data_IF_268788383578
#
_entry.id   IF_268788383578
#
_cell.length_a   1.000
_cell.length_b   1.000
_cell.length_c   1.000
_cell.angle_alpha   90.00
_cell.angle_beta   90.00
_cell.angle_gamma   90.00
#
_symmetry.space_group_name_H-M   'P 1'
#
loop_
_entity.id
_entity.type
_entity.pdbx_description
1 polymer ?
#
# COMPACT_ATOMS: atom_id res chain seq x y z
N UNK A 1 1.57 11.80 7.74
CA UNK A 1 1.23 10.40 7.73
C UNK A 1 2.54 10.11 7.30
N UNK A 2 2.36 9.91 5.82
CA UNK A 2 2.76 8.43 5.10
C UNK A 2 4.72 8.66 5.64
N UNK A 3 5.35 9.64 5.82
CA UNK A 3 6.67 10.19 6.41
C UNK A 3 7.29 8.46 7.16
N UNK A 4 6.81 8.33 8.16
CA UNK A 4 6.71 7.06 8.83
C UNK A 4 5.70 5.72 8.34
N UNK A 5 5.93 5.56 7.16
CA UNK A 5 5.31 4.52 6.77
C UNK A 5 6.39 3.54 6.20
N UNK A 6 7.18 3.12 7.22
CA UNK A 6 8.83 2.27 6.55
C UNK A 6 9.44 1.72 8.43
N UNK A 7 8.73 2.45 9.37
CA UNK A 7 8.92 1.48 10.67
C UNK A 7 9.10 0.29 11.34
N UNK A 8 7.92 -0.40 10.61
CA UNK A 8 7.50 -1.91 10.40
C UNK A 8 8.70 -2.39 9.65
N UNK A 9 9.01 -1.68 8.63
CA UNK A 9 10.34 -2.38 8.11
C UNK A 9 11.56 -2.72 9.11
N UNK A 10 11.80 -1.60 9.54
CA UNK A 10 13.07 -1.50 10.38
C UNK A 10 12.63 -2.83 11.31
N UNK A 11 11.43 -2.98 11.58
CA UNK A 11 11.13 -4.11 12.85
C UNK A 11 11.85 -5.64 12.14
N UNK A 12 11.76 -6.00 10.77
CA UNK A 12 11.97 -6.62 10.09
C UNK A 12 13.61 -6.80 10.08
N UNK A 13 14.53 -5.85 9.95
CA UNK A 13 15.93 -5.85 9.64
C UNK A 13 16.15 -6.20 11.72
N UNK A 14 15.65 -6.49 12.27
CA UNK A 14 16.41 -6.24 13.78
C UNK A 14 16.39 -7.55 14.15
N UNK A 15 16.09 -8.33 13.30
CA UNK A 15 16.11 -9.73 13.48
C UNK A 15 18.08 -10.09 13.16
N UNK A 16 18.73 -9.36 12.44
CA UNK A 16 20.21 -8.90 12.49
C UNK A 16 20.59 -8.36 13.60
N UNK A 17 20.36 -8.08 14.65
CA UNK A 17 21.20 -6.89 15.28
C UNK A 17 21.37 -7.37 16.15
N UNK A 18 22.77 -7.47 16.97
CA UNK A 18 23.03 -8.51 17.97
C UNK A 18 22.86 -7.80 19.63
N UNK A 19 21.72 -6.59 19.94
CA UNK A 19 21.15 -6.53 21.13
C UNK A 19 19.95 -5.81 20.77
N UNK A 20 18.71 -6.29 21.49
CA UNK A 20 17.20 -5.94 21.13
C UNK A 20 17.04 -4.20 21.21
N UNK A 21 18.15 -4.20 22.24
CA UNK A 21 18.33 -2.27 23.13
C UNK A 21 19.01 -1.30 22.04
N UNK A 22 19.89 -1.74 20.97
CA UNK A 22 20.15 -0.81 20.10
C UNK A 22 19.40 -0.88 18.45
N UNK A 23 18.02 -1.66 18.75
CA UNK A 23 17.29 -1.61 17.84
C UNK A 23 16.19 -0.54 18.25
N UNK A 24 15.88 -0.30 19.49
CA UNK A 24 15.03 0.75 20.02
C UNK A 24 15.74 1.92 20.21
N UNK A 25 16.43 2.12 20.49
CA UNK A 25 17.49 3.41 20.56
C UNK A 25 18.05 4.10 18.94
N UNK A 26 17.80 3.19 18.00
CA UNK A 26 18.26 3.58 16.76
C UNK A 26 16.87 4.08 16.14
N UNK A 27 15.84 2.94 16.39
CA UNK A 27 14.32 3.78 15.70
C UNK A 27 13.94 4.74 16.61
N UNK A 28 14.27 5.11 17.46
CA UNK A 28 14.01 6.17 18.59
C UNK A 28 14.43 7.71 17.94
N UNK A 29 15.70 7.38 17.74
CA UNK A 29 16.58 8.02 17.23
C UNK A 29 16.19 8.98 15.77
N UNK A 30 16.17 7.74 15.02
CA UNK A 30 15.63 7.87 13.75
C UNK A 30 14.30 8.65 13.56
N UNK A 31 13.25 8.24 14.44
CA UNK A 31 12.03 9.10 14.43
C UNK A 31 12.14 10.32 15.09
N UNK A 32 12.81 10.01 16.02
CA UNK A 32 12.86 12.26 16.45
C UNK A 32 13.69 12.60 15.25
N UNK A 33 15.15 11.90 15.02
CA UNK A 33 15.80 13.29 14.12
C UNK A 33 14.73 13.64 12.40
N UNK A 34 14.18 12.41 12.33
CA UNK A 34 13.13 12.97 11.16
C UNK A 34 12.25 13.90 11.52
N UNK A 35 11.98 13.97 12.26
CA UNK A 35 10.61 14.65 13.20
C UNK A 35 11.38 16.37 12.97
N UNK A 36 11.97 16.02 13.83
CA UNK A 36 13.10 17.51 14.19
C UNK A 36 13.16 17.87 12.53
N UNK A 37 14.13 17.10 11.14
CA UNK A 37 14.21 17.63 10.35
C UNK A 37 13.02 18.12 9.88
N UNK A 38 11.73 17.52 9.55
CA UNK A 38 10.33 18.10 8.99
C UNK A 38 9.93 19.06 9.55
N UNK A 39 9.92 19.51 10.81
CA UNK A 39 9.81 20.67 11.44
C UNK A 39 10.54 21.42 11.27
N UNK A 40 11.79 21.74 11.04
CA UNK A 40 12.62 22.87 10.70
C UNK A 40 12.49 22.86 9.37
N UNK A 41 12.43 22.06 8.56
CA UNK A 41 12.13 22.36 7.31
C UNK A 41 10.67 22.94 6.95
N UNK A 42 9.50 22.29 7.97
CA UNK A 42 8.35 22.82 7.65
C UNK A 42 8.43 24.78 8.18
N UNK A 43 9.00 24.40 8.97
CA UNK A 43 9.59 26.14 9.57
C UNK A 43 10.02 27.57 9.11
N UNK A 44 11.13 26.86 8.09
CA UNK A 44 11.54 27.21 7.23
C UNK A 44 11.41 27.68 6.05
N UNK A 45 10.43 27.00 5.48
CA UNK A 45 9.71 26.88 4.39
C UNK A 45 8.59 27.78 4.40
N UNK A 46 7.71 28.14 6.08
CA UNK A 46 6.74 28.92 5.69
C UNK A 46 7.43 30.26 6.31
N UNK A 47 8.72 30.72 6.42
CA UNK A 47 9.21 31.88 6.76
C UNK A 47 9.92 32.34 5.87
N UNK A 48 10.37 31.64 4.82
CA UNK A 48 11.16 32.57 3.27
C UNK A 48 9.72 32.74 2.44
N UNK A 49 9.08 32.04 1.83
CA UNK A 49 8.29 32.58 0.69
C UNK A 49 6.85 32.57 1.15
N UNK A 50 6.05 33.72 0.37
CA UNK A 50 4.41 34.16 0.73
C UNK A 50 3.94 32.58 -0.01
N UNK A 51 2.63 33.03 0.95
CA UNK A 51 1.66 30.99 0.42
C UNK A 51 1.27 31.38 -1.28
N UNK A 52 1.37 32.47 -2.06
CA UNK A 52 1.18 32.51 -2.60
C UNK A 52 1.70 31.90 -4.34
N UNK A 53 3.19 32.53 -4.08
CA UNK A 53 4.55 31.56 -4.65
C UNK A 53 4.75 29.87 -4.03
N UNK A 54 4.35 29.53 -2.90
CA UNK A 54 4.59 28.53 -2.59
C UNK A 54 3.84 27.75 -3.51
N UNK A 55 2.94 28.08 -3.85
CA UNK A 55 1.47 27.23 -4.56
C UNK A 55 2.01 27.10 -5.73
N UNK A 56 3.29 27.79 -6.53
CA UNK A 56 3.46 27.43 -8.07
C UNK A 56 4.46 27.11 -8.21
N UNK A 57 5.37 26.43 -6.66
CA UNK A 57 6.18 25.71 -7.02
C UNK A 57 6.34 24.42 -7.26
N UNK A 58 6.96 23.86 -8.41
CA UNK A 58 7.08 22.55 -9.18
C UNK A 58 7.50 21.37 -8.14
N UNK A 59 6.97 20.68 -7.81
CA UNK A 59 7.35 19.46 -7.31
C UNK A 59 8.77 18.87 -7.67
N UNK A 60 10.29 18.38 -6.36
CA UNK A 60 9.60 19.02 -4.88
C UNK A 60 10.05 20.35 -4.44
N UNK A 61 8.53 20.58 -3.86
CA UNK A 61 8.37 21.78 -3.06
C UNK A 61 9.55 22.84 -2.28
N UNK A 62 10.10 21.55 -1.58
CA UNK A 62 11.60 21.61 -1.01
C UNK A 62 12.67 22.31 -1.52
N UNK A 63 12.87 21.81 -2.72
CA UNK A 63 14.01 22.03 -3.86
C UNK A 63 13.91 24.03 -3.85
N UNK A 64 13.16 24.12 -4.38
CA UNK A 64 12.58 25.71 -4.72
C UNK A 64 12.38 26.29 -3.49
N UNK A 65 12.07 25.97 -2.65
CA UNK A 65 12.41 26.97 -1.06
C UNK A 65 13.73 27.23 -0.60
N UNK A 66 14.28 25.84 -0.71
CA UNK A 66 15.80 25.95 -0.69
C UNK A 66 16.65 27.19 -0.85
N UNK A 67 16.11 26.73 -2.80
CA UNK A 67 16.64 27.97 -3.96
C UNK A 67 16.87 29.42 -3.11
N UNK A 68 15.44 29.83 -2.93
CA UNK A 68 15.06 30.64 -2.36
C UNK A 68 16.05 30.96 -1.23
N UNK A 69 16.55 30.30 -0.10
CA UNK A 69 17.25 31.24 0.96
C UNK A 69 18.88 31.21 0.88
N UNK A 70 19.25 29.43 -0.10
CA UNK A 70 20.65 29.17 0.18
C UNK A 70 21.13 29.55 -1.63
N UNK A 71 20.13 29.58 -2.61
CA UNK A 71 21.16 29.50 -3.60
C UNK A 71 21.02 28.35 -4.24
N UNK A 72 21.43 28.16 -5.94
CA UNK A 72 21.66 26.92 -6.56
C UNK A 72 21.64 25.60 -5.75
N UNK A 73 23.19 25.53 -4.78
CA UNK A 73 23.44 24.88 -3.48
C UNK A 73 22.10 24.23 -2.88
N UNK A 74 21.11 25.12 -2.79
CA UNK A 74 20.48 24.56 -1.74
C UNK A 74 19.89 23.24 -2.49
N UNK A 75 19.00 23.95 -3.83
CA UNK A 75 18.27 22.65 -4.58
C UNK A 75 18.79 21.62 -5.23
N UNK A 76 20.23 21.60 -5.28
CA UNK A 76 21.11 20.29 -5.34
C UNK A 76 21.11 19.04 -4.53
N UNK A 77 21.50 19.50 -3.01
CA UNK A 77 21.23 19.26 -1.67
C UNK A 77 20.05 18.61 -1.51
N UNK A 78 18.82 18.93 -1.47
CA UNK A 78 17.46 18.45 -1.77
C UNK A 78 17.62 17.32 -2.99
N UNK A 79 17.93 17.58 -4.05
CA UNK A 79 17.45 16.96 -4.91
C UNK A 79 18.13 15.31 -4.73
N UNK A 80 19.40 15.79 -4.15
CA UNK A 80 20.82 14.59 -4.15
C UNK A 80 19.75 13.34 -2.99
N UNK A 81 19.60 14.20 -2.09
CA UNK A 81 18.94 13.57 -0.79
C UNK A 81 18.00 12.71 -1.22
N UNK A 82 17.11 13.36 -2.14
CA UNK A 82 15.87 12.74 -2.50
C UNK A 82 15.74 11.41 -2.93
N UNK A 83 16.92 11.70 -4.13
CA UNK A 83 17.22 10.30 -5.08
C UNK A 83 18.08 9.14 -4.19
N UNK A 84 18.72 9.46 -3.55
CA UNK A 84 19.40 8.43 -2.15
C UNK A 84 18.29 8.35 -1.39
N UNK A 85 17.17 8.96 -0.97
CA UNK A 85 16.35 8.83 -0.03
C UNK A 85 15.08 7.31 -0.88
N UNK A 86 14.92 7.90 -2.31
CA UNK A 86 14.16 6.82 -2.70
C UNK A 86 14.82 5.80 -3.00
N UNK A 87 16.15 5.72 -3.67
CA UNK A 87 16.41 4.38 -3.82
C UNK A 87 16.64 3.87 -2.66
N UNK A 88 16.87 3.97 -1.74
CA UNK A 88 17.13 3.77 0.02
C UNK A 88 15.58 2.79 0.23
N UNK A 89 14.81 3.50 -0.19
CA UNK A 89 13.40 3.15 -0.10
C UNK A 89 12.90 1.90 -0.97
N UNK A 90 13.27 2.01 -2.24
CA UNK A 90 13.26 0.89 -3.34
C UNK A 90 13.99 -0.51 -3.00
N UNK A 91 15.11 -0.28 -2.29
CA UNK A 91 15.83 -1.11 -1.85
C UNK A 91 15.31 -2.34 -0.75
N UNK A 92 14.55 -1.35 0.27
CA UNK A 92 13.96 -1.96 1.28
C UNK A 92 13.14 -2.65 0.71
N UNK A 93 12.13 -1.83 0.27
CA UNK A 93 10.42 -2.81 -0.50
C UNK A 93 11.21 -4.05 -1.36
N UNK A 94 12.10 -4.37 -2.25
CA UNK A 94 12.46 -5.19 -2.91
C UNK A 94 13.18 -5.90 -2.17
N UNK A 95 13.73 -6.03 -1.50
CA UNK A 95 14.56 -7.12 -0.47
C UNK A 95 13.23 -7.46 0.73
N UNK A 96 12.11 -6.53 1.17
CA UNK A 96 10.90 -7.48 1.97
C UNK A 96 10.26 -7.93 1.06
N UNK A 97 10.06 -7.53 -0.48
CA UNK A 97 9.26 -9.20 -1.44
C UNK A 97 9.90 -9.82 -1.72
N UNK A 98 11.45 -10.13 -1.12
CA UNK A 98 12.12 -11.47 -1.89
C UNK A 98 12.22 -11.88 -0.82
N UNK A 99 11.79 -11.81 0.49
CA UNK A 99 12.01 -12.08 2.04
C UNK A 99 10.66 -13.15 1.86
N UNK A 100 9.66 -12.62 1.38
CA UNK A 100 8.17 -12.87 1.26
C UNK A 100 8.00 -13.91 0.23
N UNK A 101 8.86 -13.97 -1.05
CA UNK A 101 9.17 -15.10 -1.81
C UNK A 101 9.52 -16.21 -1.81
N UNK A 102 10.99 -15.93 -0.82
CA UNK A 102 11.92 -17.04 0.00
C UNK A 102 11.31 -17.89 1.06
N UNK A 103 10.12 -17.10 1.87
CA UNK A 103 9.34 -18.16 2.62
C UNK A 103 8.42 -19.06 1.78
N UNK A 104 7.91 -18.12 0.67
CA UNK A 104 6.62 -18.80 0.08
C UNK A 104 7.59 -20.38 -0.84
N UNK A 105 8.73 -20.11 -1.26
CA UNK A 105 9.38 -21.70 -2.02
C UNK A 105 9.77 -22.41 -0.99
N UNK A 106 9.78 -22.17 0.25
CA UNK A 106 9.84 -23.02 1.45
C UNK A 106 9.11 -24.28 1.61
N UNK A 107 7.51 -23.62 1.19
CA UNK A 107 6.24 -24.17 1.10
C UNK A 107 5.92 -24.69 -0.30
N UNK A 108 6.45 -24.19 -1.31
CA UNK A 108 5.40 -24.15 -2.39
C UNK A 108 6.53 -24.95 -4.00
N UNK A 109 5.93 -25.82 -4.72
CA UNK A 109 6.91 -26.11 -5.28
C UNK A 109 7.19 -24.97 -6.76
N UNK A 110 6.06 -24.46 -6.61
CA UNK A 110 6.18 -22.85 -7.96
C UNK A 110 5.62 -21.93 -7.44
N UNK A 111 6.51 -21.56 -6.37
CA UNK A 111 6.37 -20.08 -6.00
C UNK A 111 6.58 -19.11 -6.53
N UNK A 112 6.89 -18.98 -7.65
CA UNK A 112 7.06 -17.73 -8.94
C UNK A 112 5.32 -17.53 -9.38
N UNK A 113 5.19 -18.37 -10.08
CA UNK A 113 3.36 -18.81 -10.42
C UNK A 113 2.74 -18.44 -9.86
N UNK A 114 2.85 -19.02 -8.38
CA UNK A 114 1.81 -18.56 -6.59
C UNK A 114 1.49 -17.35 -6.57
N UNK A 115 2.93 -16.21 -6.65
CA UNK A 115 3.46 -15.01 -6.44
C UNK A 115 2.88 -14.13 -7.75
N UNK A 116 2.51 -14.76 -8.89
CA UNK A 116 1.95 -13.66 -10.08
C UNK A 116 0.91 -14.13 -9.85
N UNK A 117 0.13 -15.39 -9.81
CA UNK A 117 -1.55 -15.63 -9.18
C UNK A 117 -2.00 -14.77 -8.54
N UNK A 118 -1.32 -14.67 -7.06
CA UNK A 118 -1.86 -13.93 -6.11
C UNK A 118 -1.66 -12.55 -6.37
N UNK A 119 -1.02 -11.68 -7.14
CA UNK A 119 -0.64 -10.25 -7.51
C UNK A 119 -1.88 -10.43 -8.55
N UNK A 120 -2.40 -10.71 -9.26
CA UNK A 120 -3.25 -10.57 -10.19
C UNK A 120 -4.40 -10.74 -9.57
N UNK A 121 -4.57 -11.71 -8.56
CA UNK A 121 -5.91 -11.60 -8.22
C UNK A 121 -6.30 -10.91 -7.45
N UNK A 122 -5.19 -10.59 -6.54
CA UNK A 122 -5.13 -9.35 -5.91
C UNK A 122 -5.42 -7.96 -6.58
N UNK A 123 -4.92 -7.84 -7.76
CA UNK A 123 -5.09 -6.73 -8.63
C UNK A 123 -6.67 -6.60 -9.04
N UNK A 124 -6.90 -7.83 -9.62
CA UNK A 124 -8.28 -7.82 -10.26
C UNK A 124 -9.54 -7.82 -9.33
N UNK A 125 -9.09 -8.40 -8.08
CA UNK A 125 -10.11 -8.03 -6.92
C UNK A 125 -10.79 -6.06 -7.04
N UNK A 126 -9.26 -5.33 -6.88
CA UNK A 126 -9.46 -4.08 -6.86
C UNK A 126 -10.38 -3.29 -8.42
N UNK A 127 -9.75 -4.16 -9.60
CA UNK A 127 -10.47 -3.39 -10.82
C UNK A 127 -11.52 -3.87 -10.78
N UNK A 128 -12.47 -5.06 -10.79
CA UNK A 128 -13.74 -5.37 -10.48
C UNK A 128 -14.42 -4.53 -9.44
N UNK A 129 -14.27 -3.95 -8.07
CA UNK A 129 -14.79 -2.78 -7.56
C UNK A 129 -14.65 -1.54 -8.32
N UNK A 130 -13.65 -0.94 -9.16
CA UNK A 130 -13.28 -0.10 -10.27
C UNK A 130 -14.07 0.38 -10.90
N UNK A 131 -14.46 -0.88 -11.95
CA UNK A 131 -15.34 -0.92 -13.12
C UNK A 131 -16.82 -0.86 -12.67
N UNK A 132 -17.26 -1.53 -11.69
CA UNK A 132 -18.59 -1.55 -10.85
C UNK A 132 -18.70 -0.16 -10.75
N UNK A 133 -17.93 0.46 -9.86
CA UNK A 133 -17.81 1.73 -9.63
C UNK A 133 -18.28 2.79 -10.79
N UNK A 134 -17.49 2.54 -12.02
CA UNK A 134 -17.57 3.31 -13.55
C UNK A 134 -18.58 2.89 -13.85
N UNK A 135 -19.14 1.51 -13.97
CA UNK A 135 -21.02 1.25 -14.32
C UNK A 135 -21.65 2.47 -13.76
N UNK A 136 -21.79 2.27 -12.39
CA UNK A 136 -22.88 2.82 -11.87
C UNK A 136 -23.01 4.55 -12.11
N UNK A 137 -21.56 4.86 -12.17
CA UNK A 137 -21.54 6.71 -12.83
C UNK A 137 -21.73 6.58 -13.74
N UNK A 138 -21.51 5.61 -15.02
CA UNK A 138 -22.23 6.40 -16.24
C UNK A 138 -23.43 5.83 -16.60
N UNK A 139 -24.46 4.86 -15.77
CA UNK A 139 -25.83 4.99 -15.76
C UNK A 139 -26.37 6.17 -14.95
N UNK A 140 -25.94 6.94 -14.05
CA UNK A 140 -26.24 7.80 -13.10
C UNK A 140 -26.48 9.15 -13.80
N UNK A 141 -25.10 9.20 -14.99
CA UNK A 141 -24.66 10.15 -15.90
C UNK A 141 -25.06 9.97 -17.26
N UNK A 142 -26.11 8.80 -17.29
CA UNK A 142 -26.81 8.65 -19.00
C UNK A 142 -25.80 8.37 -20.04
N UNK A 143 -24.72 8.28 -20.13
CA UNK A 143 -23.19 8.18 -20.63
C UNK A 143 -23.65 6.70 -21.24
N UNK A 144 -24.17 6.81 -22.28
CA UNK A 144 -24.33 5.07 -22.99
C UNK A 144 -22.77 4.52 -23.26
N UNK A 145 -22.03 5.12 -24.15
CA UNK A 145 -21.00 4.89 -24.35
C UNK A 145 -19.68 4.10 -23.20
N UNK A 146 -19.55 4.94 -22.18
CA UNK A 146 -19.11 5.06 -21.14
C UNK A 146 -19.80 3.64 -20.08
N UNK A 147 -20.93 3.80 -20.01
CA UNK A 147 -21.11 3.03 -19.67
C UNK A 147 -21.11 1.08 -19.80
N UNK A 148 -21.16 1.25 -21.62
CA UNK A 148 -20.92 0.52 -22.35
C UNK A 148 -19.36 -0.35 -22.12
N UNK A 149 -18.77 0.75 -22.43
CA UNK A 149 -17.31 0.22 -21.73
C UNK A 149 -17.19 0.04 -20.44
N UNK A 150 -17.90 0.23 -19.29
CA UNK A 150 -17.31 -0.27 -17.97
C UNK A 150 -18.25 -1.24 -17.76
N UNK A 151 -19.63 -1.67 -18.27
CA UNK A 151 -19.97 -2.90 -18.29
C UNK A 151 -19.29 -3.98 -18.91
N UNK A 152 -18.62 -3.89 -20.31
CA UNK A 152 -17.71 -4.93 -20.88
C UNK A 152 -16.55 -4.96 -20.38
N UNK A 153 -15.64 -3.76 -19.18
CA UNK A 153 -14.71 -3.48 -18.80
C UNK A 153 -15.11 -5.09 -17.42
N UNK A 154 -16.18 -4.70 -16.78
CA UNK A 154 -16.76 -5.34 -15.63
C UNK A 154 -16.82 -6.65 -15.75
N UNK A 155 -17.47 -6.93 -17.34
CA UNK A 155 -17.44 -8.77 -17.51
C UNK A 155 -15.74 -9.26 -17.90
N UNK A 156 -15.32 -8.66 -18.43
CA UNK A 156 -14.00 -8.94 -18.77
C UNK A 156 -13.25 -9.20 -17.26
N UNK A 157 -13.18 -8.31 -16.75
CA UNK A 157 -12.16 -8.80 -14.95
C UNK A 157 -13.12 -9.65 -14.33
N UNK A 158 -14.39 -9.87 -14.08
CA UNK A 158 -15.42 -10.83 -13.60
C UNK A 158 -14.75 -12.41 -14.60
N UNK A 159 -14.72 -12.44 -16.00
CA UNK A 159 -13.85 -13.59 -16.71
C UNK A 159 -12.46 -14.00 -16.33
N UNK A 160 -11.49 -12.80 -15.73
CA UNK A 160 -10.40 -12.88 -15.46
C UNK A 160 -10.58 -13.54 -14.13
N UNK A 161 -10.86 -12.59 -13.00
CA UNK A 161 -11.11 -13.46 -11.84
C UNK A 161 -11.71 -15.05 -11.70
N UNK A 162 -12.86 -15.43 -12.24
CA UNK A 162 -12.94 -16.72 -12.48
C UNK A 162 -12.28 -17.62 -13.23
N UNK A 163 -11.48 -17.42 -14.04
CA UNK A 163 -10.10 -18.01 -14.91
C UNK A 163 -9.04 -18.30 -14.33
N UNK A 164 -8.80 -17.41 -13.03
CA UNK A 164 -7.53 -17.63 -12.45
C UNK A 164 -7.59 -18.65 -11.27
N UNK A 165 -9.03 -18.75 -11.01
CA UNK A 165 -8.86 -20.32 -10.31
C UNK A 165 -9.68 -19.65 -8.75
N UNK A 166 -10.82 -20.69 -8.35
CA UNK A 166 -11.62 -20.34 -7.06
C UNK A 166 -10.19 -20.58 -5.76
N UNK A 167 -9.36 -21.70 -5.91
CA UNK A 167 -8.18 -21.47 -4.74
C UNK A 167 -7.63 -20.38 -4.89
N UNK A 168 -7.48 -19.74 -5.47
CA UNK A 168 -6.73 -18.03 -5.70
C UNK A 168 -7.23 -17.54 -4.51
N UNK A 169 -8.19 -17.19 -5.71
CA UNK A 169 -9.58 -16.14 -4.89
C UNK A 169 -9.97 -16.48 -3.43
N UNK A 170 -9.95 -18.21 -2.87
CA UNK A 170 -9.73 -18.04 -1.25
C UNK A 170 -8.80 -17.44 -0.80
N UNK A 171 -7.30 -17.91 -1.21
CA UNK A 171 -6.05 -17.33 -0.40
C UNK A 171 -6.18 -16.13 -0.43
N UNK A 172 -6.93 -15.06 -1.23
CA UNK A 172 -6.88 -13.46 -1.28
C UNK A 172 -7.97 -13.43 -0.20
N UNK A 173 -8.80 -14.02 -0.02
CA UNK A 173 -10.01 -13.75 0.90
C UNK A 173 -9.40 -14.03 2.48
N UNK A 174 -8.13 -15.17 2.64
CA UNK A 174 -7.91 -15.39 3.89
C UNK A 174 -6.83 -14.15 3.86
N UNK A 175 -6.36 -13.85 2.91
CA UNK A 175 -5.05 -12.13 3.43
C UNK A 175 -6.19 -11.09 3.37
N UNK A 176 -6.98 -11.00 2.87
CA UNK A 176 -8.10 -9.43 3.30
C UNK A 176 -8.71 -9.73 4.09
N UNK A 177 -9.08 -11.00 5.09
CA UNK A 177 -9.14 -10.97 6.26
C UNK A 177 -8.59 -9.76 7.40
N UNK A 178 -7.42 -10.40 7.88
CA UNK A 178 -6.98 -9.81 8.93
C UNK A 178 -6.44 -8.45 8.62
N UNK A 179 -6.32 -7.96 7.38
CA UNK A 179 -6.22 -6.88 6.48
C UNK A 179 -7.29 -5.61 6.76
N UNK A 180 -8.30 -6.15 6.71
CA UNK A 180 -9.40 -5.61 6.97
C UNK A 180 -10.07 -5.49 8.38
N UNK A 181 -9.39 -6.32 9.67
CA UNK A 181 -9.44 -6.28 10.86
C UNK A 181 -8.58 -4.96 11.32
N UNK A 182 -6.63 -5.38 10.79
CA UNK A 182 -6.56 -3.66 10.97
C UNK A 182 -6.92 -2.55 10.88
N UNK A 183 -7.19 -2.71 9.28
CA UNK A 183 -8.34 -1.07 9.16
C UNK A 183 -9.44 -0.61 9.80
N UNK A 184 -9.80 -2.29 10.50
CA UNK A 184 -11.21 -1.59 11.46
C UNK A 184 -10.92 -1.01 12.98
N UNK A 185 -9.33 -1.73 13.19
CA UNK A 185 -8.69 -1.08 14.10
C UNK A 185 -8.25 0.55 14.34
N UNK A 186 -8.12 1.07 12.80
CA UNK A 186 -7.29 1.81 12.29
C UNK A 186 -8.24 3.17 12.22
N UNK A 187 -9.78 2.49 11.96
CA UNK A 187 -11.04 3.70 11.88
C UNK A 187 -11.39 4.01 13.49
N UNK A 188 -11.66 2.63 14.17
CA UNK A 188 -11.47 2.55 15.50
C UNK A 188 -10.67 4.02 16.59
N UNK A 189 -9.49 3.84 16.30
CA UNK A 189 -8.22 4.78 16.45
C UNK A 189 -9.00 6.18 16.34
N UNK A 190 -9.61 6.54 15.22
CA UNK A 190 -9.23 7.28 14.56
C UNK A 190 -11.04 8.05 14.91
N UNK A 191 -11.72 7.70 15.85
CA UNK A 191 -12.80 7.87 16.17
C UNK A 191 -14.25 8.17 15.09
N UNK A 192 -13.66 6.85 14.05
CA UNK A 192 -14.85 6.80 12.68
C UNK A 192 -15.25 5.76 12.49
N UNK A 193 -16.32 5.76 11.86
CA UNK A 193 -17.35 4.24 11.61
C UNK A 193 -16.35 3.73 10.80
N UNK A 194 -16.08 2.40 10.95
CA UNK A 194 -15.03 1.52 10.36
C UNK A 194 -15.75 1.14 8.64
N UNK A 195 -16.93 0.36 8.80
CA UNK A 195 -18.04 0.17 8.02
C UNK A 195 -19.05 0.48 7.69
N UNK A 196 -19.59 1.05 6.57
CA UNK A 196 -21.00 1.26 5.78
C UNK A 196 -21.90 -0.14 5.88
N UNK A 197 -22.79 0.06 6.34
CA UNK A 197 -23.82 -0.37 6.03
C UNK A 197 -23.67 -1.94 4.58
N UNK A 198 -23.04 -1.37 3.48
CA UNK A 198 -23.26 -1.87 2.14
C UNK A 198 -21.21 -2.66 2.35
N UNK A 199 -20.41 -1.96 3.16
CA UNK A 199 -19.11 -2.31 3.61
C UNK A 199 -19.17 -3.30 4.49
N UNK A 200 -20.12 -3.83 5.41
CA UNK A 200 -20.30 -5.03 6.44
C UNK A 200 -20.58 -5.67 5.82
N UNK A 201 -21.75 -6.38 3.88
CA UNK A 201 -21.87 -7.35 3.39
C UNK A 201 -20.29 -7.76 2.35
N UNK A 202 -19.61 -6.82 2.24
CA UNK A 202 -18.24 -7.06 1.66
C UNK A 202 -17.43 -7.64 2.58
N UNK A 203 -17.07 -6.94 4.14
CA UNK A 203 -16.71 -8.24 5.10
C UNK A 203 -17.27 -9.02 5.32
N UNK A 204 -18.67 -9.23 5.49
CA UNK A 204 -18.86 -10.99 5.81
C UNK A 204 -18.80 -11.96 4.50
N UNK A 205 -19.02 -11.62 3.79
CA UNK A 205 -18.27 -12.32 2.03
C UNK A 205 -16.95 -12.45 2.50
N UNK A 206 -15.80 -11.62 2.85
CA UNK A 206 -14.56 -12.33 3.27
C UNK A 206 -13.87 -12.93 3.71
N UNK A 207 -15.00 -12.24 5.40
CA UNK A 207 -14.82 -13.76 6.37
C UNK A 207 -15.13 -14.92 6.36
N UNK A 208 -16.35 -14.76 5.61
CA UNK A 208 -17.05 -16.30 5.51
C UNK A 208 -16.12 -17.38 4.23
N UNK A 209 -15.66 -16.44 3.14
CA UNK A 209 -14.80 -16.59 2.13
C UNK A 209 -13.25 -17.21 2.78
N UNK A 210 -12.56 -16.32 3.80
CA UNK A 210 -11.52 -16.93 4.53
C UNK A 210 -11.54 -17.81 5.12
N UNK A 211 -12.57 -18.45 6.19
CA UNK A 211 -13.11 -19.80 6.73
C UNK A 211 -13.06 -20.41 6.14
N UNK A 212 -14.07 -20.51 4.20
CA UNK A 212 -13.68 -21.78 3.56
C UNK A 212 -12.76 -22.01 3.27
N UNK A 213 -11.41 -21.03 2.97
CA UNK A 213 -10.21 -21.42 2.40
C UNK A 213 -9.64 -21.99 3.53
N UNK A 214 -9.54 -21.31 4.59
CA UNK A 214 -8.49 -21.96 5.99
C UNK A 214 -9.13 -23.61 6.31
N UNK A 215 -10.42 -23.74 5.78
CA UNK A 215 -11.19 -24.98 6.12
C UNK A 215 -10.39 -26.03 4.79
N UNK A 216 -10.91 -25.79 3.15
CA UNK A 216 -10.70 -26.01 2.34
C UNK A 216 -8.98 -26.31 1.99
N UNK A 217 -7.79 -25.71 2.47
CA UNK A 217 -6.56 -25.71 2.21
C UNK A 217 -5.88 -26.46 3.34
N UNK A 218 -6.36 -26.57 4.52
CA UNK A 218 -5.90 -27.11 6.10
C UNK A 218 -6.07 -29.29 5.48
N UNK A 219 -6.39 -29.44 4.88
CA UNK A 219 -6.57 -30.74 4.39
C UNK A 219 -5.91 -31.78 3.09
N UNK A 220 -5.21 -30.44 2.41
CA UNK A 220 -4.98 -30.66 1.14
C UNK A 220 -5.64 -31.03 0.22
N UNK A 221 -6.92 -30.83 0.02
CA UNK A 221 -7.82 -31.01 -0.93
C UNK A 221 -8.00 -30.45 -2.53
N UNK A 222 -7.38 -29.13 -2.20
CA UNK A 222 -7.05 -28.07 -3.40
C UNK A 222 -5.62 -28.04 -3.18
N UNK A 223 -4.87 -28.78 -4.28
CA UNK A 223 -3.52 -28.75 -4.86
C UNK A 223 -3.50 -27.48 -5.73
N UNK A 224 -2.74 -26.35 -5.04
CA UNK A 224 -1.83 -25.52 -5.30
C UNK A 224 -0.88 -25.63 -6.59
#
# INVERSE_FOLDING_TARGET
>A
MFVFLGVEGASVYSRHARRRRDVGRATVLGFVSVLALFASVSVVSYGILPREELAGLRQPSMAGVLEAAVGGRGSVLVSVGLVVSVLGAYLAWTRMAAEVLLLVTLLSADAFDFALDLTTTLAIVSYVLATGFAVRVGVHDARRAETVVAVLATAYTLFLLVAVGPAYLLVVLVVYAPASVLFARACHEAGRRAFTRGELAGLAVICAGAVVGIVCLAPGVVRL
#
